data_IF_438212691815
#
_entry.id   IF_438212691815
#
_cell.length_a   1.000
_cell.length_b   1.000
_cell.length_c   1.000
_cell.angle_alpha   90.00
_cell.angle_beta   90.00
_cell.angle_gamma   90.00
#
_symmetry.space_group_name_H-M   'P 1'
#
loop_
_entity.id
_entity.type
_entity.pdbx_description
1 polymer ?
#
# COMPACT_ATOMS: atom_id res chain seq x y z
N UNK A 1 -24.30 14.07 -4.88
CA UNK A 1 -22.97 13.12 -5.79
C UNK A 1 -21.42 13.91 -4.48
N UNK A 2 -21.23 14.93 -4.46
CA UNK A 2 -19.96 15.21 -3.80
C UNK A 2 -19.89 14.68 -1.79
N UNK A 3 -21.02 14.17 -1.22
CA UNK A 3 -20.60 13.44 -0.35
C UNK A 3 -20.58 12.33 -0.42
N UNK A 4 -21.20 11.80 -1.52
CA UNK A 4 -20.33 10.36 -2.26
C UNK A 4 -18.85 10.73 -2.86
N UNK A 5 -18.61 11.26 -3.27
CA UNK A 5 -17.25 11.24 -3.33
C UNK A 5 -16.42 11.69 -2.29
N UNK A 6 -16.63 12.18 -1.13
CA UNK A 6 -15.90 12.65 -0.30
C UNK A 6 -16.08 11.14 0.69
N UNK A 7 -17.14 10.32 1.08
CA UNK A 7 -17.37 9.55 1.57
C UNK A 7 -16.64 7.94 0.94
N UNK A 8 -16.29 8.21 -0.66
CA UNK A 8 -15.57 7.31 -1.58
C UNK A 8 -14.21 7.55 -0.83
N UNK A 9 -13.49 9.07 -0.95
CA UNK A 9 -12.13 9.34 -0.07
C UNK A 9 -11.81 8.79 0.95
N UNK A 10 -12.94 8.90 1.69
CA UNK A 10 -12.66 8.37 3.26
C UNK A 10 -12.31 6.46 3.71
N UNK A 11 -13.36 6.16 2.34
CA UNK A 11 -13.64 4.87 2.26
C UNK A 11 -12.56 3.73 2.02
N UNK A 12 -11.92 4.57 1.07
CA UNK A 12 -10.40 3.93 0.13
C UNK A 12 -9.48 4.34 1.30
N UNK A 13 -9.56 5.89 1.46
CA UNK A 13 -7.84 5.95 2.61
C UNK A 13 -8.33 4.73 4.24
N UNK A 14 -9.43 4.55 4.93
CA UNK A 14 -9.24 3.52 5.74
C UNK A 14 -8.86 2.32 5.17
N UNK A 15 -9.51 1.54 4.48
CA UNK A 15 -9.12 0.41 3.58
C UNK A 15 -7.58 -0.16 3.46
N UNK A 16 -7.35 1.59 2.49
CA UNK A 16 -5.83 1.21 2.83
C UNK A 16 -5.12 1.25 3.46
N UNK A 17 -5.53 1.78 4.94
CA UNK A 17 -4.60 1.97 5.86
C UNK A 17 -4.88 0.60 7.04
N UNK A 18 -5.94 -0.07 6.53
CA UNK A 18 -6.34 -1.33 7.15
C UNK A 18 -5.87 -2.53 6.67
N UNK A 19 -5.18 -2.58 5.48
CA UNK A 19 -4.60 -3.17 4.47
C UNK A 19 -3.09 -3.03 4.98
N UNK A 20 -2.74 -1.69 4.83
CA UNK A 20 -1.15 -1.99 5.20
C UNK A 20 -1.14 -1.95 6.36
N UNK A 21 -1.89 -1.84 7.71
CA UNK A 21 -1.61 -2.64 8.43
C UNK A 21 -1.31 -3.73 8.78
N UNK A 22 -2.84 -4.08 8.22
CA UNK A 22 -2.44 -5.96 7.72
C UNK A 22 -1.26 -6.54 7.14
N UNK A 23 -0.75 -5.84 6.30
CA UNK A 23 0.09 -5.79 5.41
C UNK A 23 1.70 -6.13 6.51
N UNK A 24 1.78 -5.03 7.60
CA UNK A 24 2.82 -4.79 8.32
C UNK A 24 2.92 -6.21 9.27
N UNK A 25 2.01 -6.83 9.63
CA UNK A 25 1.01 -7.83 10.29
C UNK A 25 1.76 -9.15 9.42
N UNK A 26 1.20 -9.09 8.14
CA UNK A 26 1.56 -10.39 7.50
C UNK A 26 3.09 -10.85 7.42
N UNK A 27 3.76 -9.78 6.97
CA UNK A 27 5.15 -9.10 6.76
C UNK A 27 5.97 -9.87 7.94
N UNK A 28 5.82 -9.48 9.16
CA UNK A 28 5.71 -9.86 10.50
C UNK A 28 5.88 -10.95 10.81
N UNK A 29 4.45 -11.43 10.71
CA UNK A 29 4.24 -13.16 11.37
C UNK A 29 3.67 -12.82 12.63
N UNK A 30 2.85 -11.67 12.26
CA UNK A 30 1.92 -11.06 13.81
C UNK A 30 0.44 -10.82 13.78
N UNK A 31 -0.06 -11.66 14.57
CA UNK A 31 -1.18 -11.72 15.11
C UNK A 31 -2.65 -11.72 14.11
N UNK A 32 -2.11 -12.12 12.74
CA UNK A 32 -3.05 -12.15 11.84
C UNK A 32 -3.61 -13.17 11.35
N UNK A 33 -4.83 -13.95 10.51
CA UNK A 33 -5.10 -15.25 10.25
C UNK A 33 -4.33 -16.23 8.94
N UNK A 34 -3.78 -14.98 7.88
CA UNK A 34 -2.65 -15.25 7.22
C UNK A 34 -1.60 -14.22 6.86
N UNK A 35 -0.57 -15.09 7.40
CA UNK A 35 0.75 -14.03 7.35
C UNK A 35 2.11 -14.59 6.34
N UNK A 36 3.01 -13.66 6.16
CA UNK A 36 3.42 -14.97 5.05
C UNK A 36 4.12 -15.90 5.00
N UNK A 37 4.27 -16.55 6.38
CA UNK A 37 5.17 -17.65 6.42
C UNK A 37 3.21 -19.06 6.98
N UNK A 38 2.28 -18.23 7.01
CA UNK A 38 0.92 -19.02 6.78
C UNK A 38 0.93 -20.28 5.81
N UNK A 39 0.26 -21.29 5.89
CA UNK A 39 0.03 -22.39 4.93
C UNK A 39 0.61 -23.50 4.90
N UNK A 40 0.19 -24.65 4.34
CA UNK A 40 0.76 -25.69 3.92
C UNK A 40 1.03 -25.77 2.69
N UNK A 41 2.29 -26.26 2.16
CA UNK A 41 2.46 -26.48 0.02
C UNK A 41 1.50 -27.35 0.02
N UNK A 42 0.56 -27.21 -0.03
CA UNK A 42 -0.75 -27.83 -0.69
C UNK A 42 -0.35 -27.76 -2.36
N UNK A 43 -0.06 -26.83 -2.92
CA UNK A 43 -0.21 -26.69 -4.31
C UNK A 43 0.45 -27.56 -5.47
N UNK A 44 -0.02 -27.68 -6.13
CA UNK A 44 -0.02 -28.71 -7.49
C UNK A 44 1.22 -27.72 -8.29
N UNK A 45 1.17 -26.81 -8.03
CA UNK A 45 1.56 -25.44 -8.93
C UNK A 45 3.10 -24.74 -7.68
N UNK A 46 3.96 -24.92 -8.26
CA UNK A 46 5.68 -24.13 -7.63
C UNK A 46 5.24 -23.36 -6.92
N UNK A 47 4.96 -22.78 -5.53
CA UNK A 47 4.96 -21.42 -4.81
C UNK A 47 5.55 -20.39 -5.56
N UNK A 48 6.81 -20.65 -5.83
CA UNK A 48 7.62 -19.48 -6.66
C UNK A 48 6.87 -18.81 -7.50
N UNK A 49 6.01 -19.60 -8.76
CA UNK A 49 5.16 -18.75 -9.77
C UNK A 49 4.45 -18.39 -9.11
N UNK A 50 3.66 -18.62 -8.26
CA UNK A 50 2.29 -17.74 -7.80
C UNK A 50 2.70 -16.50 -7.20
N UNK A 51 4.03 -16.56 -6.32
CA UNK A 51 4.08 -15.42 -5.47
C UNK A 51 4.42 -14.54 -6.19
N UNK A 52 5.69 -14.86 -7.50
CA UNK A 52 5.69 -14.26 -8.29
C UNK A 52 5.11 -13.50 -9.21
N UNK A 53 3.81 -14.12 -9.81
CA UNK A 53 2.68 -13.56 -10.41
C UNK A 53 2.21 -12.64 -9.66
N UNK A 54 1.84 -12.68 -8.36
CA UNK A 54 1.19 -12.02 -7.67
C UNK A 54 1.82 -10.50 -7.38
N UNK A 55 2.68 -10.49 -7.11
CA UNK A 55 4.14 -9.30 -6.97
C UNK A 55 4.21 -8.84 -8.54
N UNK A 56 4.07 -9.65 -9.20
CA UNK A 56 4.26 -8.68 -10.39
C UNK A 56 2.78 -8.20 -10.83
N UNK A 57 1.58 -8.42 -10.43
CA UNK A 57 0.64 -8.27 -10.45
C UNK A 57 0.14 -6.77 -9.73
N UNK A 58 0.98 -6.64 -8.25
CA UNK A 58 0.63 -5.73 -7.89
C UNK A 58 1.77 -4.52 -7.91
N UNK A 59 2.91 -5.07 -8.55
CA UNK A 59 3.95 -4.05 -9.09
C UNK A 59 4.10 -3.19 -10.56
N UNK A 60 3.18 -3.89 -11.07
CA UNK A 60 2.64 -3.94 -12.54
C UNK A 60 1.53 -3.02 -12.51
N UNK A 61 0.55 -3.31 -11.64
CA UNK A 61 -0.74 -2.74 -11.43
C UNK A 61 -0.18 -1.16 -10.96
N UNK A 62 0.24 -1.30 -9.74
CA UNK A 62 0.68 0.34 -9.31
C UNK A 62 1.89 0.76 -9.66
N UNK A 63 2.51 0.37 -10.62
CA UNK A 63 3.38 1.38 -11.26
C UNK A 63 3.03 1.81 -12.55
N UNK A 64 1.55 1.24 -13.68
CA UNK A 64 1.06 1.65 -14.46
C UNK A 64 0.36 2.83 -14.32
N UNK A 65 -0.80 2.59 -12.95
CA UNK A 65 -1.73 3.79 -12.21
C UNK A 65 -0.95 5.03 -12.44
N UNK A 66 0.33 4.93 -11.95
CA UNK A 66 1.42 6.07 -11.56
C UNK A 66 1.79 6.78 -12.83
N UNK A 67 2.31 6.20 -13.81
CA UNK A 67 2.49 6.75 -15.22
C UNK A 67 1.58 7.77 -16.04
N UNK A 68 1.95 8.88 -16.62
CA UNK A 68 1.10 10.27 -17.17
C UNK A 68 0.26 9.80 -18.26
N UNK A 69 0.58 8.82 -19.30
CA UNK A 69 0.14 7.98 -20.05
C UNK A 69 -1.27 7.37 -19.63
N UNK A 70 -1.02 6.41 -18.47
CA UNK A 70 -2.13 6.02 -17.77
C UNK A 70 -3.38 6.80 -17.27
N UNK A 71 -2.53 7.87 -16.56
CA UNK A 71 -3.72 8.98 -16.14
C UNK A 71 -4.16 9.89 -16.93
N UNK A 72 -3.91 9.96 -17.96
CA UNK A 72 -4.47 10.31 -19.30
C UNK A 72 -5.66 9.57 -19.50
N UNK A 73 -5.70 8.81 -19.93
CA UNK A 73 -6.55 7.63 -20.55
C UNK A 73 -7.44 6.99 -19.64
N UNK A 74 -7.03 7.27 -18.19
CA UNK A 74 -8.21 7.11 -17.13
C UNK A 74 -9.12 7.82 -17.04
N UNK A 75 -8.86 9.42 -17.38
CA UNK A 75 -9.28 10.75 -16.83
C UNK A 75 -10.55 10.98 -17.46
N UNK A 76 -10.68 10.09 -18.67
CA UNK A 76 -12.03 10.39 -19.66
C UNK A 76 -12.90 9.54 -18.64
N UNK A 77 -12.63 8.63 -18.00
CA UNK A 77 -13.68 7.28 -16.84
C UNK A 77 -13.57 7.66 -15.83
N UNK A 78 -12.96 7.92 -15.01
CA UNK A 78 -12.54 8.35 -13.33
C UNK A 78 -12.61 10.04 -13.31
N UNK A 79 -13.48 10.65 -12.54
CA UNK A 79 -13.25 12.34 -12.51
C UNK A 79 -12.23 12.48 -11.58
N UNK A 80 -11.42 13.83 -11.90
CA UNK A 80 -10.29 14.27 -11.69
C UNK A 80 -10.08 14.19 -9.86
N UNK A 81 -11.37 15.04 -8.72
CA UNK A 81 -11.34 14.97 -7.66
C UNK A 81 -11.49 13.30 -6.96
N UNK A 82 -11.26 12.27 -7.82
CA UNK A 82 -11.55 10.42 -7.25
C UNK A 82 -10.19 10.00 -7.69
N UNK A 83 -9.87 10.56 -8.73
CA UNK A 83 -8.61 9.73 -9.67
C UNK A 83 -7.75 9.60 -7.89
N UNK A 84 -6.98 10.01 -7.50
CA UNK A 84 -6.16 9.83 -6.43
C UNK A 84 -6.92 8.64 -5.44
N UNK A 85 -7.91 8.59 -5.12
CA UNK A 85 -8.48 8.18 -4.36
C UNK A 85 -9.20 6.29 -5.12
N UNK A 86 -8.93 6.50 -6.52
CA UNK A 86 -9.07 5.18 -6.92
C UNK A 86 -7.87 4.63 -7.51
N UNK A 87 -6.98 5.46 -7.14
CA UNK A 87 -5.64 4.98 -7.72
C UNK A 87 -5.49 3.63 -5.85
N UNK A 88 -5.41 4.47 -5.12
CA UNK A 88 -5.20 4.22 -3.72
C UNK A 88 -6.46 2.82 -2.90
N UNK A 89 -7.41 2.94 -4.10
CA UNK A 89 -8.24 1.65 -3.60
C UNK A 89 -8.33 0.59 -4.44
N UNK A 90 -8.22 0.73 -5.36
CA UNK A 90 -7.17 -0.12 -6.10
C UNK A 90 -6.00 -0.93 -6.15
N UNK A 91 -5.00 -0.27 -5.66
CA UNK A 91 -3.47 -0.78 -5.29
C UNK A 91 -3.45 -1.63 -3.93
N UNK A 92 -4.86 -1.17 -3.31
CA UNK A 92 -5.22 -1.66 -1.59
C UNK A 92 -5.79 -2.83 -1.49
N UNK A 93 -6.76 -3.05 -2.85
CA UNK A 93 -7.04 -4.32 -3.02
C UNK A 93 -6.24 -5.13 -3.74
N UNK A 94 -5.58 -4.49 -4.67
CA UNK A 94 -4.60 -5.84 -5.64
C UNK A 94 -3.42 -6.06 -4.53
N UNK A 95 -3.05 -5.21 -3.39
CA UNK A 95 -2.75 -5.97 -2.18
C UNK A 95 -3.36 -6.94 -0.95
N UNK A 96 -3.81 -6.46 -0.56
CA UNK A 96 -4.89 -7.50 -0.34
C UNK A 96 -5.13 -9.10 -0.67
N UNK A 97 -5.37 -8.97 -2.55
CA UNK A 97 -5.32 -10.05 -3.06
C UNK A 97 -3.90 -11.06 -3.22
N UNK A 98 -2.85 -10.19 -3.44
CA UNK A 98 -1.28 -10.78 -3.21
C UNK A 98 -1.22 -11.51 -1.75
N UNK A 99 -1.58 -10.96 -0.56
CA UNK A 99 -1.22 -11.16 0.57
C UNK A 99 -2.48 -12.53 0.73
N UNK A 100 -3.97 -12.57 0.70
CA UNK A 100 -4.59 -13.70 0.48
C UNK A 100 -3.96 -14.68 -0.34
N UNK A 101 -3.91 -14.74 -1.79
CA UNK A 101 -3.16 -15.66 -2.50
C UNK A 101 -1.90 -16.12 -2.18
N UNK A 102 -1.14 -15.63 -1.45
CA UNK A 102 0.53 -15.69 -1.10
C UNK A 102 0.64 -17.17 -0.54
N UNK A 103 1.10 -18.19 -0.89
CA UNK A 103 2.44 -19.00 -1.00
C UNK A 103 3.18 -19.27 0.50
N UNK A 104 3.19 -19.70 1.20
CA UNK A 104 4.73 -19.85 2.13
C UNK A 104 5.94 -20.52 0.98
N UNK A 105 6.80 -20.20 1.40
CA UNK A 105 8.31 -20.95 0.53
C UNK A 105 9.17 -21.52 1.67
N UNK A 106 9.06 -22.84 1.82
CA UNK A 106 9.91 -23.15 2.51
C UNK A 106 11.30 -23.63 2.53
N UNK A 107 11.78 -23.15 3.67
CA UNK A 107 13.33 -22.88 3.49
C UNK A 107 13.55 -22.13 4.62
N UNK A 108 14.93 -22.44 5.53
CA UNK A 108 15.84 -21.05 6.31
C UNK A 108 16.73 -20.63 5.40
N UNK A 109 16.85 -19.06 4.66
CA UNK A 109 17.72 -18.50 4.33
C UNK A 109 18.98 -17.65 5.14
N UNK A 110 18.19 -17.72 6.24
CA UNK A 110 18.71 -17.44 7.56
C UNK A 110 18.80 -17.49 8.86
N UNK A 111 19.87 -17.76 9.70
CA UNK A 111 19.10 -17.81 11.45
C UNK A 111 20.14 -17.34 12.62
N UNK A 112 19.31 -16.72 13.07
CA UNK A 112 20.10 -15.90 14.18
C UNK A 112 19.72 -16.40 15.75
N UNK A 113 20.64 -16.63 16.39
CA UNK A 113 20.49 -17.14 17.43
C UNK A 113 20.44 -16.49 18.87
N UNK A 114 21.68 -15.48 18.55
CA UNK A 114 21.87 -14.34 19.75
C UNK A 114 20.48 -13.44 20.05
N UNK A 115 20.00 -13.19 21.27
CA UNK A 115 18.81 -12.75 21.31
C UNK A 115 18.90 -11.37 21.24
N UNK A 116 20.22 -10.65 21.20
CA UNK A 116 20.24 -8.86 21.48
C UNK A 116 19.97 -8.59 19.75
N UNK A 117 20.87 -9.30 18.66
CA UNK A 117 20.75 -9.41 17.40
C UNK A 117 19.29 -9.98 16.70
N UNK A 118 18.79 -10.52 17.65
CA UNK A 118 17.08 -10.45 16.84
C UNK A 118 16.22 -9.33 17.07
N UNK A 119 16.54 -8.49 18.75
CA UNK A 119 16.07 -7.36 19.15
C UNK A 119 16.02 -6.28 18.43
N UNK A 120 17.51 -6.27 17.87
CA UNK A 120 17.96 -5.38 17.02
C UNK A 120 17.34 -5.43 15.29
N UNK A 121 17.40 -6.74 14.89
CA UNK A 121 16.41 -6.74 13.97
C UNK A 121 14.76 -6.60 13.75
N UNK A 122 14.17 -6.72 15.06
CA UNK A 122 12.84 -6.52 15.58
C UNK A 122 12.64 -4.89 14.99
N UNK A 123 13.70 -4.01 15.80
CA UNK A 123 13.71 -2.83 15.73
C UNK A 123 13.82 -2.29 14.73
N UNK A 124 14.70 -2.56 13.98
CA UNK A 124 14.86 -2.27 12.16
C UNK A 124 13.96 -2.38 11.70
N UNK A 125 12.95 -3.47 11.90
CA UNK A 125 12.02 -3.91 11.38
C UNK A 125 10.72 -2.75 11.83
N UNK A 126 10.72 -2.02 12.67
CA UNK A 126 9.92 -1.75 13.70
C UNK A 126 9.72 0.24 13.07
N UNK A 127 11.24 0.66 13.15
CA UNK A 127 11.79 1.79 12.50
C UNK A 127 11.47 2.13 11.37
N UNK A 128 11.67 1.04 10.31
CA UNK A 128 11.28 0.89 9.04
C UNK A 128 10.12 1.39 8.37
N UNK A 129 8.91 0.55 8.98
CA UNK A 129 7.79 1.02 9.23
C UNK A 129 7.17 2.35 9.69
N UNK A 130 7.67 2.73 10.45
CA UNK A 130 7.29 3.62 11.49
C UNK A 130 7.99 5.10 10.60
N UNK A 131 8.82 4.94 10.19
CA UNK A 131 10.05 6.11 8.97
C UNK A 131 9.01 6.06 7.64
N UNK A 132 8.25 4.75 7.35
CA UNK A 132 7.62 4.78 5.64
C UNK A 132 5.96 5.80 5.96
N UNK A 133 5.53 5.77 7.43
CA UNK A 133 4.36 6.32 7.88
C UNK A 133 4.36 7.71 8.13
N UNK A 134 5.78 8.22 8.69
CA UNK A 134 6.93 9.87 8.65
C UNK A 134 6.46 10.08 7.78
N UNK A 135 7.21 9.47 6.82
CA UNK A 135 7.65 10.03 5.17
C UNK A 135 6.64 10.46 4.26
N UNK A 136 5.14 9.39 4.60
CA UNK A 136 3.91 9.97 4.10
C UNK A 136 3.42 11.71 4.58
N UNK A 137 3.77 11.62 6.01
CA UNK A 137 3.39 13.18 6.48
C UNK A 137 3.97 14.66 5.77
N UNK A 138 5.48 13.97 5.56
CA UNK A 138 6.31 15.00 5.25
C UNK A 138 5.96 15.54 3.23
N UNK A 139 5.36 14.88 2.71
CA UNK A 139 4.44 14.91 1.49
C UNK A 139 3.50 14.99 1.38
N UNK A 140 2.74 15.49 2.28
CA UNK A 140 1.15 15.78 2.28
C UNK A 140 0.42 14.28 2.37
N UNK A 141 0.14 13.72 3.66
CA UNK A 141 -0.11 12.38 3.82
C UNK A 141 -1.49 12.53 3.39
N UNK A 142 -2.86 13.72 3.35
CA UNK A 142 -3.99 13.42 2.87
C UNK A 142 -3.76 13.33 0.90
N UNK A 143 -3.41 14.63 0.52
CA UNK A 143 -3.33 14.75 -0.49
C UNK A 143 -2.77 13.32 -0.99
N UNK A 144 -1.68 12.67 -0.69
CA UNK A 144 -0.98 11.36 -1.05
C UNK A 144 -1.63 10.20 -0.96
N UNK A 145 -2.84 10.15 -0.39
CA UNK A 145 -3.72 8.96 -0.20
C UNK A 145 -5.23 9.67 -1.08
N UNK A 146 -5.11 11.06 -1.62
CA UNK A 146 -6.68 11.61 -2.12
C UNK A 146 -7.51 12.23 -1.26
N UNK A 147 -7.21 11.69 -0.13
CA UNK A 147 -8.21 12.55 1.08
C UNK A 147 -8.47 13.80 0.65
N UNK A 148 -7.74 15.09 0.53
CA UNK A 148 -7.45 16.14 0.55
C UNK A 148 -8.16 16.67 -0.76
N UNK A 149 -7.95 15.69 -2.36
CA UNK A 149 -8.78 16.01 -3.03
C UNK A 149 -10.31 16.30 -3.21
N UNK A 150 -10.79 15.14 -2.64
CA UNK A 150 -12.14 14.13 -2.86
C UNK A 150 -12.96 15.64 -1.39
N UNK A 151 -11.74 15.78 -0.35
CA UNK A 151 -12.70 17.40 0.31
C UNK A 151 -12.15 18.00 -0.02
N UNK A 152 -11.46 18.60 -1.09
CA UNK A 152 -11.80 20.18 -1.41
C UNK A 152 -13.17 20.36 -2.52
N UNK A 153 -13.23 19.25 -3.14
CA UNK A 153 -14.37 19.49 -3.95
C UNK A 153 -15.97 19.33 -3.27
N UNK A 154 -15.70 18.74 -2.41
CA UNK A 154 -17.03 18.84 -0.96
C UNK A 154 -17.40 19.93 -0.99
N UNK A 155 -15.97 20.66 -0.27
CA UNK A 155 -16.05 22.37 -0.06
C UNK A 155 -15.95 23.01 -1.06
N UNK A 156 -16.07 22.63 -2.16
CA UNK A 156 -15.81 23.72 -3.46
C UNK A 156 -14.73 24.60 -3.84
N UNK A 157 -14.01 24.05 -2.98
CA UNK A 157 -12.33 24.56 -3.56
C UNK A 157 -11.94 24.21 -4.69
N UNK A 158 -11.10 24.94 -5.83
CA UNK A 158 -10.34 23.90 -6.69
C UNK A 158 -9.27 23.53 -6.07
N UNK A 159 -8.94 22.31 -6.44
CA UNK A 159 -7.64 21.25 -6.43
C UNK A 159 -6.42 22.31 -6.84
N UNK A 160 -5.53 22.75 -5.87
CA UNK A 160 -4.20 23.20 -6.31
C UNK A 160 -3.32 21.99 -5.82
N UNK A 161 -2.11 21.58 -6.62
CA UNK A 161 -0.96 20.85 -6.85
C UNK A 161 -0.43 21.29 -5.67
N UNK A 162 -0.06 19.98 -4.58
CA UNK A 162 1.06 20.41 -3.30
C UNK A 162 2.64 20.69 -3.83
N UNK A 163 3.27 22.07 -3.82
CA UNK A 163 4.39 21.50 -4.40
C UNK A 163 5.65 20.88 -3.42
N UNK A 164 5.78 19.89 -4.09
CA UNK A 164 7.09 19.12 -3.37
C UNK A 164 8.03 19.70 -2.55
N UNK A 165 8.29 19.63 -1.49
CA UNK A 165 8.91 20.27 -0.77
C UNK A 165 10.34 19.23 -0.45
N UNK A 166 11.33 19.67 -0.84
CA UNK A 166 12.99 18.71 -0.38
C UNK A 166 12.76 19.12 1.47
N UNK A 167 12.05 18.71 2.06
CA UNK A 167 12.81 18.69 3.77
C UNK A 167 13.20 17.23 4.05
N UNK A 168 14.19 17.26 5.21
CA UNK A 168 14.46 16.41 5.83
C UNK A 168 14.88 15.42 5.09
N UNK A 169 14.25 14.24 4.62
CA UNK A 169 14.64 12.75 4.25
C UNK A 169 14.66 13.12 2.75
N UNK A 170 13.96 14.06 2.08
CA UNK A 170 14.14 14.57 0.81
C UNK A 170 14.71 15.72 0.07
N UNK A 171 16.11 15.15 -0.07
CA UNK A 171 17.52 16.66 -0.59
C UNK A 171 16.76 16.55 -2.05
#
# INVERSE_FOLDING_TARGET
>A
MRIMVMLYGVFSYFLFFGVFVYFIAFVGDILVPKTISSGSGIDITSPLFINIGLISLWAIQHSLMARSWFKKAIARVIPHHTERSTYVLVSAIVLAVLMYGWQPIEGIIWHVENPLWQQLLWGLFGLGWVLVLFSSFLTDHFDLFGLRQTWLYFVKKSYTPVKFTEQLLYR
#
